data_IF_752492569569
#
_entry.id   IF_752492569569
#
_cell.length_a   1.000
_cell.length_b   1.000
_cell.length_c   1.000
_cell.angle_alpha   90.00
_cell.angle_beta   90.00
_cell.angle_gamma   90.00
#
_symmetry.space_group_name_H-M   'P 1'
#
loop_
_entity.id
_entity.type
_entity.pdbx_description
1 polymer ?
#
# COMPACT_ATOMS: atom_id res chain seq x y z
N UNK A 1 26.08 17.58 -7.60
CA UNK A 1 26.27 16.63 -9.17
C UNK A 1 24.72 15.67 -9.00
N UNK A 2 24.45 15.69 -7.74
CA UNK A 2 23.09 14.89 -7.56
C UNK A 2 21.36 15.92 -8.52
N UNK A 3 21.67 16.39 -8.06
CA UNK A 3 20.79 17.75 -8.43
C UNK A 3 20.57 16.96 -9.78
N UNK A 4 21.53 17.01 -11.08
CA UNK A 4 21.03 17.36 -12.43
C UNK A 4 20.84 15.46 -12.65
N UNK A 5 20.91 14.34 -11.74
CA UNK A 5 20.43 13.49 -11.98
C UNK A 5 19.01 13.03 -11.46
N UNK A 6 18.55 13.67 -10.10
CA UNK A 6 17.12 13.63 -9.80
C UNK A 6 15.99 14.43 -10.78
N UNK A 7 16.95 15.41 -11.49
CA UNK A 7 15.47 16.39 -12.36
C UNK A 7 15.51 15.44 -13.77
N UNK A 8 16.74 14.61 -13.82
CA UNK A 8 16.90 13.53 -15.14
C UNK A 8 15.51 12.52 -14.87
N UNK A 9 15.81 12.04 -13.54
CA UNK A 9 15.21 10.92 -13.33
C UNK A 9 13.50 11.63 -12.96
N UNK A 10 13.14 12.49 -12.45
CA UNK A 10 11.46 13.29 -13.08
C UNK A 10 11.04 13.58 -14.02
N UNK A 11 11.79 13.66 -14.70
CA UNK A 11 11.67 14.57 -16.02
C UNK A 11 11.25 12.81 -16.92
N UNK A 12 12.19 11.51 -16.66
CA UNK A 12 11.94 10.67 -17.58
C UNK A 12 10.37 10.02 -16.80
N UNK A 13 10.05 10.14 -15.44
CA UNK A 13 9.41 9.44 -15.23
C UNK A 13 7.78 10.25 -15.51
N UNK A 14 7.90 11.68 -15.50
CA UNK A 14 6.41 12.36 -16.49
C UNK A 14 6.30 12.13 -17.70
N UNK A 15 7.85 11.67 -18.52
CA UNK A 15 7.06 11.54 -19.77
C UNK A 15 6.86 10.31 -20.04
N UNK A 16 7.05 8.89 -18.94
CA UNK A 16 6.53 7.91 -18.81
C UNK A 16 4.99 7.51 -18.30
N UNK A 17 4.56 8.43 -17.25
CA UNK A 17 3.29 8.56 -16.93
C UNK A 17 2.20 9.61 -17.72
N UNK A 18 2.82 10.30 -18.38
CA UNK A 18 2.12 10.83 -20.00
C UNK A 18 2.04 9.77 -20.62
N UNK A 19 2.76 9.09 -20.95
CA UNK A 19 2.46 8.19 -22.09
C UNK A 19 3.61 8.12 -23.44
N UNK A 20 4.47 9.08 -23.25
CA UNK A 20 5.50 9.25 -24.02
C UNK A 20 6.88 8.25 -24.02
N UNK A 21 6.17 7.65 -23.26
CA UNK A 21 7.23 5.98 -23.42
C UNK A 21 6.70 5.00 -22.22
N UNK A 22 6.70 3.54 -22.99
CA UNK A 22 6.08 2.91 -22.49
C UNK A 22 6.86 2.31 -21.32
N UNK A 23 6.09 2.53 -19.84
CA UNK A 23 6.61 2.38 -18.86
C UNK A 23 6.33 0.79 -18.53
N UNK A 24 7.62 -0.17 -18.02
CA UNK A 24 7.22 -1.66 -17.94
C UNK A 24 6.28 -1.81 -16.53
N UNK A 25 5.45 -2.22 -16.89
CA UNK A 25 4.31 -2.75 -15.69
C UNK A 25 4.62 -2.38 -14.59
N UNK A 26 5.92 -3.35 -14.02
CA UNK A 26 6.51 -3.77 -12.75
C UNK A 26 7.26 -2.69 -11.76
N UNK A 27 7.20 -1.19 -13.19
CA UNK A 27 8.29 -0.38 -12.25
C UNK A 27 7.34 0.75 -11.87
N UNK A 28 6.03 -0.30 -11.98
CA UNK A 28 5.07 1.14 -10.95
C UNK A 28 4.80 0.69 -9.55
N UNK A 29 5.22 -0.55 -8.96
CA UNK A 29 4.76 -0.41 -8.16
C UNK A 29 6.32 0.03 -7.39
N UNK A 30 7.48 1.00 -7.49
CA UNK A 30 8.25 1.51 -6.99
C UNK A 30 8.61 3.10 -7.52
N UNK A 31 7.00 3.50 -8.01
CA UNK A 31 7.12 4.85 -8.42
C UNK A 31 6.62 5.76 -6.91
N UNK A 32 5.89 5.44 -5.77
CA UNK A 32 5.78 5.90 -4.95
C UNK A 32 6.71 6.28 -3.78
N UNK A 33 7.91 4.96 -4.24
CA UNK A 33 9.19 5.63 -3.19
C UNK A 33 9.91 5.90 -3.91
N UNK A 34 10.27 6.46 -5.53
CA UNK A 34 11.10 6.73 -5.64
C UNK A 34 10.47 8.67 -5.79
N UNK A 35 8.70 9.07 -5.78
CA UNK A 35 8.82 10.41 -5.37
C UNK A 35 8.69 10.47 -4.14
N UNK A 36 8.93 9.84 -3.19
CA UNK A 36 9.09 9.51 -1.57
C UNK A 36 10.85 10.18 -1.24
N UNK A 37 11.34 9.31 -1.83
CA UNK A 37 13.16 9.31 -1.71
C UNK A 37 13.77 10.33 -2.86
N UNK A 38 12.94 11.32 -3.45
CA UNK A 38 12.91 12.55 -4.13
C UNK A 38 12.59 13.70 -3.62
N UNK A 39 12.05 13.66 -2.45
CA UNK A 39 10.99 14.43 -1.66
C UNK A 39 10.21 15.30 -2.95
N UNK A 40 9.31 14.73 -3.62
CA UNK A 40 8.66 15.49 -4.73
C UNK A 40 7.00 15.20 -4.02
N UNK A 41 6.98 16.59 -3.89
CA UNK A 41 5.10 16.64 -3.15
C UNK A 41 4.06 16.85 -4.17
N UNK A 42 4.62 16.65 -5.65
CA UNK A 42 3.56 17.68 -6.77
C UNK A 42 2.12 16.59 -6.66
N UNK A 43 1.04 17.42 -6.56
CA UNK A 43 -0.06 16.50 -6.60
C UNK A 43 -0.52 16.21 -7.87
N UNK A 44 0.08 17.12 -8.70
CA UNK A 44 -0.91 17.11 -10.49
C UNK A 44 0.00 15.88 -10.90
N UNK A 45 1.06 15.57 -10.45
CA UNK A 45 2.38 14.79 -10.79
C UNK A 45 1.42 13.00 -10.30
N UNK A 46 1.01 13.13 -9.13
CA UNK A 46 0.37 11.47 -8.65
C UNK A 46 -0.99 11.65 -8.86
N UNK A 47 -1.64 12.56 -9.58
CA UNK A 47 -3.35 12.58 -10.04
C UNK A 47 -2.71 11.69 -12.01
N UNK A 48 -1.46 11.97 -12.73
CA UNK A 48 -1.20 11.40 -13.75
C UNK A 48 -0.66 9.83 -13.43
N UNK A 49 -0.20 9.93 -12.16
CA UNK A 49 0.30 8.39 -11.69
C UNK A 49 -0.59 7.78 -11.38
N UNK A 50 -1.64 8.23 -10.44
CA UNK A 50 -3.08 7.31 -10.25
C UNK A 50 -3.81 7.15 -11.49
N UNK A 51 -3.97 7.80 -12.65
CA UNK A 51 -4.65 7.17 -13.99
C UNK A 51 -3.68 6.50 -14.91
N UNK A 52 -2.57 6.57 -14.97
CA UNK A 52 -1.44 5.39 -15.38
C UNK A 52 -1.96 4.24 -14.50
N UNK A 53 -1.97 4.00 -13.11
CA UNK A 53 -2.06 3.00 -12.21
C UNK A 53 -3.42 2.45 -12.60
N UNK A 54 -4.66 3.03 -12.79
CA UNK A 54 -5.53 2.58 -12.95
C UNK A 54 -5.61 1.40 -14.35
N UNK A 55 -5.21 2.16 -15.50
CA UNK A 55 -4.56 1.74 -17.04
C UNK A 55 -3.54 0.47 -16.77
N UNK A 56 -2.83 0.04 -16.04
CA UNK A 56 -1.35 -0.75 -15.71
C UNK A 56 -1.63 -1.62 -14.73
N UNK A 57 -2.41 -1.33 -13.68
CA UNK A 57 -2.30 -1.96 -12.62
C UNK A 57 -2.46 -3.74 -12.50
N UNK A 58 -3.40 -3.83 -13.76
CA UNK A 58 -3.44 -5.26 -14.44
C UNK A 58 -2.23 -6.09 -14.74
N UNK A 59 -1.30 -5.45 -14.94
CA UNK A 59 -0.01 -6.11 -15.32
C UNK A 59 0.68 -6.09 -14.23
N UNK A 60 0.43 -6.01 -13.02
CA UNK A 60 1.02 -6.61 -11.39
C UNK A 60 0.91 -7.55 -11.20
N UNK A 61 1.24 -8.63 -10.43
CA UNK A 61 1.93 -9.33 -9.85
C UNK A 61 0.81 -8.84 -8.63
N UNK A 62 0.33 -9.97 -7.60
CA UNK A 62 -0.14 -9.15 -6.42
C UNK A 62 0.86 -8.97 -5.15
N UNK A 63 2.67 -9.46 -5.19
CA UNK A 63 2.83 -8.48 -4.25
C UNK A 63 3.69 -7.29 -4.83
N UNK A 64 3.58 -7.07 -5.71
CA UNK A 64 3.67 -5.68 -6.15
C UNK A 64 2.72 -5.01 -6.28
N UNK A 65 1.49 -5.10 -6.47
CA UNK A 65 0.32 -4.46 -5.92
C UNK A 65 0.23 -4.19 -4.35
N UNK A 66 0.61 -5.65 -3.64
CA UNK A 66 0.97 -4.97 -2.34
C UNK A 66 2.30 -3.98 -2.12
N UNK A 67 2.95 -4.26 -2.49
CA UNK A 67 4.05 -3.19 -2.41
C UNK A 67 3.61 -1.71 -2.77
N UNK A 68 2.99 -1.43 -3.88
CA UNK A 68 2.14 -0.33 -4.83
C UNK A 68 1.63 0.46 -3.42
N UNK A 69 0.76 -0.24 -2.64
CA UNK A 69 0.08 0.13 -1.75
C UNK A 69 0.56 0.58 -0.31
N UNK A 70 1.65 -0.25 -0.05
CA UNK A 70 2.52 -0.05 0.95
C UNK A 70 3.28 1.24 0.85
N UNK A 71 4.52 1.67 -0.45
CA UNK A 71 4.73 2.77 -0.85
C UNK A 71 4.17 3.54 -0.77
N UNK A 72 2.94 3.88 -1.39
CA UNK A 72 1.71 4.61 -1.23
C UNK A 72 1.34 5.77 0.18
N UNK A 73 1.11 4.55 0.79
CA UNK A 73 0.92 4.79 2.12
C UNK A 73 1.79 5.64 2.91
N UNK A 74 2.93 5.02 2.99
CA UNK A 74 4.39 5.64 3.08
C UNK A 74 4.93 7.05 2.55
N UNK A 75 4.15 7.20 1.32
CA UNK A 75 4.38 8.76 0.56
C UNK A 75 3.24 9.33 1.16
N UNK A 76 3.89 10.21 2.25
CA UNK A 76 3.10 11.13 2.87
C UNK A 76 2.47 12.76 2.17
N UNK A 77 2.02 12.11 0.89
CA UNK A 77 1.34 13.40 -0.09
C UNK A 77 -0.28 13.41 0.67
N UNK A 78 -0.83 14.25 1.42
CA UNK A 78 -2.32 14.69 1.60
C UNK A 78 -2.54 15.95 0.63
N UNK A 79 -4.07 15.48 0.03
CA UNK A 79 -4.48 16.53 -0.34
C UNK A 79 -5.47 17.21 0.78
N UNK A 80 -6.04 18.51 0.72
CA UNK A 80 -6.68 19.44 1.32
C UNK A 80 -8.82 18.43 1.11
N UNK A 81 -8.94 17.86 -0.05
CA UNK A 81 -10.02 17.77 -0.80
C UNK A 81 -10.16 15.94 -0.53
N UNK A 82 -9.42 15.60 -1.28
CA UNK A 82 -9.12 14.19 -1.76
C UNK A 82 -8.48 13.06 -0.96
N UNK A 83 -8.16 13.93 0.53
CA UNK A 83 -7.33 12.76 1.31
C UNK A 83 -5.54 12.42 0.80
N UNK A 84 -5.53 11.25 1.36
CA UNK A 84 -4.23 11.01 1.88
C UNK A 84 -3.76 10.22 -0.18
N UNK A 85 -2.38 9.86 -0.70
CA UNK A 85 -1.67 9.51 -1.55
C UNK A 85 -2.55 7.68 -1.39
N UNK A 86 -2.98 7.15 -0.20
CA UNK A 86 -3.69 5.70 -0.78
C UNK A 86 -4.87 6.00 -1.07
N UNK A 87 -5.19 7.19 -0.24
CA UNK A 87 -7.02 7.12 -0.88
C UNK A 87 -7.35 7.64 -1.69
N UNK A 88 -6.18 8.19 -2.76
CA UNK A 88 -6.29 9.10 -3.86
C UNK A 88 -6.19 7.70 -4.84
N UNK A 89 -5.08 6.93 -4.84
CA UNK A 89 -4.66 5.85 -5.55
C UNK A 89 -5.39 4.52 -5.67
N UNK A 90 -6.13 4.12 -4.50
CA UNK A 90 -7.61 3.08 -4.34
C UNK A 90 -8.69 3.71 -4.98
N UNK A 91 -9.13 5.02 -5.04
CA UNK A 91 -10.25 5.21 -5.47
C UNK A 91 -10.17 5.60 -7.52
N UNK A 92 -9.08 5.64 -7.29
CA UNK A 92 -8.89 5.78 -9.21
C UNK A 92 -8.22 4.30 -9.44
N UNK A 93 -8.02 3.37 -8.42
CA UNK A 93 -7.70 1.68 -9.27
C UNK A 93 -9.59 1.55 -9.15
N UNK A 94 -10.36 1.76 -8.17
CA UNK A 94 -11.92 1.40 -7.82
C UNK A 94 -12.85 1.30 -9.23
N UNK A 95 -12.13 2.47 -10.15
CA UNK A 95 -12.94 3.20 -11.14
C UNK A 95 -12.59 2.05 -12.22
N UNK A 96 -11.63 1.14 -11.95
CA UNK A 96 -11.14 0.44 -13.47
C UNK A 96 -11.54 -1.34 -12.49
N UNK A 97 -12.56 -1.55 -11.77
CA UNK A 97 -12.52 -2.94 -11.22
C UNK A 97 -13.94 -3.93 -12.21
N UNK A 98 -13.83 -3.46 -13.63
CA UNK A 98 -14.28 -4.67 -14.71
C UNK A 98 -13.33 -5.45 -14.83
N UNK A 99 -13.72 -6.77 -15.04
CA UNK A 99 -12.89 -8.30 -14.96
C UNK A 99 -11.71 -8.67 -14.21
N UNK A 100 -11.90 -8.07 -13.17
CA UNK A 100 -10.93 -8.09 -12.28
C UNK A 100 -10.42 -9.51 -11.52
N UNK A 101 -9.09 -10.15 -11.86
CA UNK A 101 -8.75 -11.57 -11.03
C UNK A 101 -8.65 -11.59 -9.59
N UNK A 102 -9.55 -12.31 -8.96
CA UNK A 102 -9.63 -12.83 -7.83
C UNK A 102 -8.51 -12.60 -6.48
N UNK A 103 -7.49 -13.29 -6.78
CA UNK A 103 -6.41 -12.22 -6.31
C UNK A 103 -5.93 -10.75 -6.18
N UNK A 104 -6.16 -10.32 -6.90
CA UNK A 104 -5.76 -8.87 -7.67
C UNK A 104 -7.23 -8.27 -6.43
N UNK A 105 -8.25 -8.78 -6.37
CA UNK A 105 -9.09 -7.81 -5.91
C UNK A 105 -8.88 -7.87 -4.36
N UNK A 106 -8.94 -9.26 -3.77
CA UNK A 106 -8.25 -8.93 -2.28
C UNK A 106 -7.28 -7.94 -1.97
N UNK A 107 -6.00 -7.97 -2.95
CA UNK A 107 -4.93 -7.05 -2.46
C UNK A 107 -5.67 -5.43 -2.61
N UNK A 108 -7.08 -5.83 -3.42
CA UNK A 108 -7.18 -4.06 -3.52
C UNK A 108 -8.20 -3.78 -2.35
N UNK A 109 -8.92 -4.93 -1.66
CA UNK A 109 -9.27 -4.86 -0.35
C UNK A 109 -8.50 -4.50 0.88
N UNK A 110 -7.39 -5.60 0.90
CA UNK A 110 -6.17 -5.01 2.08
C UNK A 110 -6.00 -3.62 1.60
N UNK A 111 -5.68 -3.03 0.21
CA UNK A 111 -5.29 -1.27 -0.21
C UNK A 111 -6.36 -0.51 0.69
N UNK A 112 -7.96 -0.98 0.44
CA UNK A 112 -9.13 -0.30 0.60
C UNK A 112 -9.12 -0.12 2.19
N UNK A 113 -8.81 -1.08 2.88
CA UNK A 113 -8.65 -1.51 4.14
C UNK A 113 -8.02 0.01 5.09
N UNK A 114 -6.70 -0.40 4.85
CA UNK A 114 -5.53 0.32 5.12
C UNK A 114 -5.73 1.97 4.41
N UNK A 115 -6.32 2.01 3.60
CA UNK A 115 -7.11 3.53 2.99
C UNK A 115 -8.04 4.04 4.39
N UNK A 116 -8.73 3.18 5.10
CA UNK A 116 -10.21 3.32 5.54
C UNK A 116 -10.91 3.74 5.21
N UNK A 117 -10.81 3.41 3.59
CA UNK A 117 -11.60 3.76 2.71
C UNK A 117 -12.78 3.27 2.72
N UNK A 118 -13.94 3.04 4.10
CA UNK A 118 -15.22 2.61 4.56
C UNK A 118 -16.52 2.71 3.12
N UNK A 119 -16.52 3.88 2.62
CA UNK A 119 -17.56 3.15 1.35
C UNK A 119 -16.88 2.86 -0.25
N UNK A 120 -16.01 1.80 -0.20
CA UNK A 120 -15.44 1.52 -0.99
C UNK A 120 -15.13 0.08 -1.24
N UNK A 121 -15.29 -0.24 0.62
CA UNK A 121 -15.11 -1.77 1.26
C UNK A 121 -16.71 -2.37 0.90
N UNK A 122 -17.75 -2.12 0.78
CA UNK A 122 -18.79 -2.84 0.64
C UNK A 122 -18.81 -3.82 -0.66
N UNK A 123 -18.68 -2.58 -1.66
CA UNK A 123 -18.94 -3.11 -2.81
C UNK A 123 -17.34 -3.91 -3.36
N UNK A 124 -16.45 -3.54 -2.93
CA UNK A 124 -14.91 -4.67 -2.89
C UNK A 124 -14.97 -6.44 -2.04
N UNK A 125 -15.76 -5.56 -1.15
CA UNK A 125 -16.28 -7.19 -0.41
C UNK A 125 -17.08 -8.12 -0.82
N UNK A 126 -18.27 -7.41 -1.26
CA UNK A 126 -19.05 -8.31 -2.01
C UNK A 126 -18.43 -8.96 -3.28
N UNK A 127 -17.60 -8.35 -3.50
CA UNK A 127 -17.07 -8.53 -5.35
C UNK A 127 -16.13 -10.10 -4.86
N UNK A 128 -15.38 -9.91 -3.82
CA UNK A 128 -14.32 -10.75 -3.13
C UNK A 128 -14.97 -11.83 -2.66
N UNK A 129 -16.17 -11.82 -1.87
CA UNK A 129 -16.94 -12.69 -1.45
C UNK A 129 -17.66 -13.97 -3.25
N UNK A 130 -18.27 -12.87 -4.02
CA UNK A 130 -18.86 -13.31 -5.13
C UNK A 130 -17.78 -14.71 -5.80
N UNK A 131 -16.28 -13.82 -5.84
CA UNK A 131 -15.35 -14.95 -6.45
C UNK A 131 -14.58 -15.53 -5.62
N UNK A 132 -15.00 -15.57 -4.39
CA UNK A 132 -14.74 -16.70 -3.52
C UNK A 132 -15.33 -17.82 -3.68
N UNK A 133 -16.70 -17.27 -3.96
CA UNK A 133 -17.67 -18.46 -4.25
C UNK A 133 -17.56 -19.42 -5.62
N UNK A 134 -17.00 -18.97 -6.48
CA UNK A 134 -16.36 -19.86 -7.52
C UNK A 134 -15.03 -20.25 -7.42
N UNK A 135 -14.21 -19.94 -6.84
CA UNK A 135 -12.70 -20.57 -6.29
C UNK A 135 -13.00 -21.94 -5.43
N UNK A 136 -12.22 -22.83 -5.35
CA UNK A 136 -12.06 -23.72 -4.37
C UNK A 136 -11.42 -23.59 -3.53
N UNK A 137 -10.96 -24.06 -2.24
CA UNK A 137 -9.78 -24.76 -1.38
C UNK A 137 -8.75 -23.57 -0.96
N UNK A 138 -7.45 -23.45 -1.11
CA UNK A 138 -6.85 -21.85 -0.19
C UNK A 138 -6.83 -20.69 -0.75
N UNK A 139 -7.07 -20.78 -2.22
CA UNK A 139 -7.09 -19.46 -2.83
C UNK A 139 -9.16 -18.97 -2.24
N UNK A 140 -9.94 -19.27 -1.60
CA UNK A 140 -11.27 -19.06 -0.90
C UNK A 140 -11.07 -18.47 0.55
N UNK A 141 -9.77 -19.22 0.67
CA UNK A 141 -9.29 -18.30 2.03
C UNK A 141 -8.98 -17.42 2.32
N UNK A 142 -8.24 -17.46 1.27
CA UNK A 142 -6.88 -16.39 1.32
C UNK A 142 -7.82 -14.78 0.71
N UNK A 143 -9.44 -15.10 -0.06
CA UNK A 143 -9.98 -13.86 -0.58
C UNK A 143 -11.11 -13.46 0.88
N UNK A 144 -11.64 -14.39 1.43
CA UNK A 144 -12.52 -14.47 2.85
C UNK A 144 -11.44 -13.62 3.74
N UNK A 145 -10.25 -14.07 3.60
CA UNK A 145 -9.88 -13.42 4.46
C UNK A 145 -8.96 -11.89 4.39
N UNK A 146 -9.11 -11.54 2.91
CA UNK A 146 -8.85 -9.96 2.56
C UNK A 146 -10.54 -9.17 2.42
N UNK A 147 -11.54 -9.95 2.52
CA UNK A 147 -12.85 -9.46 3.07
C UNK A 147 -13.32 -8.98 4.49
N UNK A 148 -12.57 -9.64 5.32
CA UNK A 148 -13.09 -9.48 6.72
C UNK A 148 -11.99 -8.53 7.29
N UNK A 149 -13.10 -7.54 7.76
CA UNK A 149 -12.34 -6.20 8.33
C UNK A 149 -11.77 -6.12 9.40
N UNK A 150 -12.18 -7.44 10.13
CA UNK A 150 -10.88 -7.97 11.98
C UNK A 150 -10.09 -8.46 11.71
N UNK A 151 -8.91 -8.47 10.82
CA UNK A 151 -7.67 -9.11 11.01
C UNK A 151 -6.65 -8.58 11.02
N UNK A 152 -6.58 -7.24 11.10
CA UNK A 152 -5.56 -6.02 10.77
C UNK A 152 -4.65 -6.08 12.04
N UNK A 153 -5.03 -6.14 13.08
CA UNK A 153 -5.03 -5.99 14.45
C UNK A 153 -3.75 -6.56 15.34
N UNK A 154 -3.46 -8.09 15.00
CA UNK A 154 -3.06 -8.83 15.87
C UNK A 154 -1.75 -9.16 15.30
N UNK A 155 -1.54 -9.22 13.91
CA UNK A 155 -0.01 -9.88 13.91
C UNK A 155 0.92 -9.08 13.45
N UNK A 156 1.71 -7.85 14.27
CA UNK A 156 2.17 -6.81 14.52
C UNK A 156 3.15 -7.07 15.46
N UNK A 157 2.67 -8.08 17.23
CA UNK A 157 3.28 -7.93 18.05
C UNK A 157 3.79 -9.03 18.21
N UNK A 158 4.49 -9.84 17.76
CA UNK A 158 5.38 -11.14 17.96
C UNK A 158 6.42 -11.70 17.33
N UNK A 159 7.33 -10.66 17.39
CA UNK A 159 8.58 -11.11 17.00
C UNK A 159 9.56 -10.11 17.53
N UNK A 160 9.72 -9.36 18.72
CA UNK A 160 11.17 -9.57 19.36
C UNK A 160 10.51 -9.61 21.14
N UNK A 161 11.06 -10.86 21.28
CA UNK A 161 11.94 -11.02 22.27
C UNK A 161 12.77 -12.61 22.54
N UNK A 162 13.91 -12.93 21.40
CA UNK A 162 14.51 -13.80 22.14
C UNK A 162 15.58 -13.68 21.86
N UNK A 163 16.78 -13.43 22.69
CA UNK A 163 18.19 -13.47 22.77
C UNK A 163 19.25 -12.36 22.75
N UNK A 164 19.28 -11.46 23.54
CA UNK A 164 20.63 -11.04 24.01
C UNK A 164 20.83 -11.02 25.60
N UNK A 165 21.25 -12.45 25.86
CA UNK A 165 21.99 -12.42 27.11
C UNK A 165 22.90 -11.14 27.32
N UNK A 166 23.44 -10.65 28.83
CA UNK A 166 23.91 -9.58 28.88
C UNK A 166 24.20 -9.26 30.53
N UNK A 167 24.35 -10.42 31.35
CA UNK A 167 25.09 -9.62 32.95
C UNK A 167 25.72 -8.42 33.35
N UNK A 168 24.84 -7.98 34.38
CA UNK A 168 25.32 -6.86 35.26
C UNK A 168 24.41 -6.97 36.80
N UNK A 169 24.71 -7.49 38.00
CA UNK A 169 24.55 -7.01 39.14
C UNK A 169 25.19 -6.27 39.83
N UNK A 170 24.05 -4.94 40.35
CA UNK A 170 24.72 -4.10 41.43
C UNK A 170 23.32 -3.35 42.32
N UNK A 171 23.86 -3.49 43.37
CA UNK A 171 22.62 -3.35 44.59
C UNK A 171 22.85 -1.58 44.93
N UNK A 172 21.56 -1.07 45.73
CA UNK A 172 21.52 -0.62 46.77
C UNK A 172 19.80 -0.38 46.95
N UNK A 173 19.53 -0.56 48.22
CA UNK A 173 19.05 -0.72 49.58
C UNK A 173 17.65 0.77 49.74
N UNK A 174 17.38 0.28 50.57
CA UNK A 174 16.23 1.35 51.40
C UNK A 174 15.58 2.32 50.86
N UNK A 175 13.94 2.16 51.85
CA UNK A 175 13.50 1.85 52.89
C UNK A 175 11.95 2.43 52.59
N UNK A 176 11.03 1.52 53.49
CA UNK A 176 9.19 1.68 53.38
C UNK A 176 8.65 2.53 54.23
N UNK A 177 7.92 3.44 54.29
CA UNK A 177 6.95 3.85 55.09
C UNK A 177 6.84 4.99 55.87
N UNK A 178 6.00 6.13 55.63
CA UNK A 178 5.41 6.88 55.71
C UNK A 178 3.97 7.03 56.71
N UNK A 179 4.02 6.53 58.05
CA UNK A 179 2.87 7.08 58.39
C UNK A 179 3.44 8.06 59.91
#
# INVERSE_FOLDING_TARGET
MKFMQTRRQLLQLSRQLRGFEPTPGPELAQVPQLLQRLDVRDHALFEEFCVFSRRSWRSLSPPQLAQLFRDTENYRLLHASKGTALCRLVASLAEGLEDVPPRSLAALCHGALAAKRRPLLPELVGRVEAAAADVAGADAVELLGAASPGHGREHCAARTDLETGGNVPFLTEEAPLAM
#
